data_IF_995318669628
#
_entry.id   IF_995318669628
#
_cell.length_a   1.000
_cell.length_b   1.000
_cell.length_c   1.000
_cell.angle_alpha   90.00
_cell.angle_beta   90.00
_cell.angle_gamma   90.00
#
_symmetry.space_group_name_H-M   'P 1'
#
loop_
_entity.id
_entity.type
_entity.pdbx_description
1 polymer ?
#
# COMPACT_ATOMS: atom_id res chain seq x y z
N UNK A 1 0.88 -21.34 -6.34
CA UNK A 1 2.06 -21.16 -5.78
C UNK A 1 2.67 -22.66 -6.53
N UNK A 2 4.14 -21.75 -7.04
CA UNK A 2 5.10 -22.74 -7.69
C UNK A 2 6.64 -22.73 -7.17
N UNK A 3 7.16 -23.43 -8.33
CA UNK A 3 8.98 -23.23 -8.32
C UNK A 3 9.41 -21.91 -8.16
N UNK A 4 8.62 -20.99 -8.44
CA UNK A 4 8.59 -19.36 -8.34
C UNK A 4 7.57 -18.54 -7.45
N UNK A 5 7.47 -19.40 -6.47
CA UNK A 5 6.77 -18.57 -5.36
C UNK A 5 7.23 -17.73 -4.96
N UNK A 6 7.10 -16.07 -4.58
CA UNK A 6 7.80 -15.21 -4.19
C UNK A 6 8.64 -15.20 -2.30
N UNK A 7 10.24 -15.18 -3.21
CA UNK A 7 10.94 -15.43 -2.12
C UNK A 7 10.75 -14.43 -1.18
N UNK A 8 10.21 -13.20 -1.56
CA UNK A 8 9.96 -12.14 -0.52
C UNK A 8 8.60 -12.47 0.16
N UNK A 9 7.27 -13.04 -0.19
CA UNK A 9 6.24 -13.18 0.22
C UNK A 9 6.16 -13.00 1.73
N UNK A 10 6.67 -13.85 2.63
CA UNK A 10 6.96 -13.50 4.18
C UNK A 10 7.61 -11.87 4.46
N UNK A 11 8.14 -11.52 3.92
CA UNK A 11 8.97 -10.13 4.21
C UNK A 11 7.80 -9.06 3.91
N UNK A 12 7.15 -8.61 2.81
CA UNK A 12 5.79 -7.92 2.42
C UNK A 12 4.71 -8.28 2.88
N UNK A 13 4.51 -9.84 3.73
CA UNK A 13 3.61 -9.50 4.28
C UNK A 13 3.99 -8.91 6.17
N UNK A 14 5.23 -8.85 6.32
CA UNK A 14 5.09 -8.14 7.99
C UNK A 14 5.05 -6.72 7.68
N UNK A 15 5.88 -6.52 6.28
CA UNK A 15 5.97 -5.14 6.29
C UNK A 15 3.81 -4.17 5.99
N UNK A 16 3.48 -4.72 5.58
CA UNK A 16 2.14 -4.47 5.42
C UNK A 16 1.34 -4.76 6.76
N UNK A 17 1.66 -5.60 7.46
CA UNK A 17 0.74 -5.60 9.12
C UNK A 17 1.64 -4.79 9.98
N UNK A 18 3.21 -4.17 9.79
CA UNK A 18 3.36 -3.86 10.45
C UNK A 18 2.70 -1.91 10.18
N UNK A 19 3.35 -1.71 9.03
CA UNK A 19 2.62 -0.03 8.32
C UNK A 19 0.96 0.09 8.42
N UNK A 20 0.21 -0.99 7.96
CA UNK A 20 -1.17 -0.83 8.06
C UNK A 20 -1.86 -0.52 9.32
N UNK A 21 -1.01 -1.47 10.32
CA UNK A 21 -2.03 -1.36 11.97
C UNK A 21 -0.88 0.47 12.64
N UNK A 22 0.19 0.59 12.36
CA UNK A 22 0.89 1.62 12.97
C UNK A 22 -0.16 2.97 12.33
N UNK A 23 -0.62 3.10 10.90
CA UNK A 23 -1.08 3.55 10.38
C UNK A 23 -2.60 3.80 11.15
N UNK A 24 -3.39 3.08 11.03
CA UNK A 24 -4.54 3.23 11.33
C UNK A 24 -4.29 3.57 12.90
N UNK A 25 -3.72 3.80 13.88
CA UNK A 25 -3.23 3.51 15.69
C UNK A 25 -3.16 4.87 15.63
N UNK A 26 -2.06 5.50 14.72
CA UNK A 26 -1.72 6.71 14.67
C UNK A 26 -2.41 8.03 14.30
N UNK A 27 -3.05 7.54 13.39
CA UNK A 27 -4.30 8.18 12.22
C UNK A 27 -5.21 7.59 12.23
N UNK A 28 -6.04 7.97 13.39
CA UNK A 28 -8.02 6.71 13.28
C UNK A 28 -8.70 7.97 12.43
N UNK A 29 -8.42 9.12 11.74
CA UNK A 29 -9.41 10.02 11.04
C UNK A 29 -8.15 10.54 9.37
N UNK A 30 -7.85 9.32 9.31
CA UNK A 30 -6.91 9.11 7.57
C UNK A 30 -7.94 9.14 6.68
N UNK A 31 -7.95 10.43 6.15
CA UNK A 31 -8.86 9.97 4.77
C UNK A 31 -8.16 10.37 3.63
N UNK A 32 -9.14 9.85 2.37
CA UNK A 32 -8.30 10.03 1.07
C UNK A 32 -8.66 11.49 0.54
N UNK A 33 -8.07 12.48 0.49
CA UNK A 33 -7.54 13.46 -0.02
C UNK A 33 -8.86 13.81 -1.49
N UNK A 34 -8.30 12.67 -2.38
CA UNK A 34 -9.00 12.68 -3.33
C UNK A 34 -9.06 11.08 -4.11
N UNK A 35 -10.52 11.06 -4.66
CA UNK A 35 -11.03 9.44 -5.10
C UNK A 35 -10.34 9.35 -6.54
N UNK A 36 -9.74 10.49 -7.09
CA UNK A 36 -8.95 10.38 -8.22
C UNK A 36 -7.38 9.93 -8.41
N UNK A 37 -6.89 8.54 -9.22
CA UNK A 37 -6.05 7.68 -8.96
C UNK A 37 -5.08 7.88 -10.77
N UNK A 38 -4.30 8.30 -10.09
CA UNK A 38 -2.86 8.08 -10.79
C UNK A 38 -2.06 6.66 -11.19
N UNK A 39 -1.90 5.96 -12.00
CA UNK A 39 -1.00 4.52 -11.76
C UNK A 39 0.43 5.11 -12.82
N UNK A 40 1.29 4.24 -12.27
CA UNK A 40 2.46 4.21 -12.72
C UNK A 40 1.96 3.17 -14.29
N UNK A 41 2.60 3.94 -15.19
CA UNK A 41 2.75 3.32 -16.56
C UNK A 41 3.82 1.97 -16.42
N UNK A 42 2.95 1.46 -16.01
CA UNK A 42 4.45 -0.17 -15.67
C UNK A 42 3.21 -1.31 -15.58
N UNK A 43 3.58 -2.13 -16.83
CA UNK A 43 2.97 -3.70 -17.32
C UNK A 43 3.02 -4.69 -16.26
N UNK A 44 4.01 -4.79 -15.79
CA UNK A 44 4.14 -5.89 -14.36
C UNK A 44 4.27 -5.14 -13.28
N UNK A 45 3.63 -4.54 -12.62
CA UNK A 45 3.09 -3.83 -11.61
C UNK A 45 2.13 -2.66 -11.48
N UNK A 46 1.05 -2.80 -10.69
CA UNK A 46 0.36 -2.24 -10.50
C UNK A 46 -0.20 -1.34 -9.61
N UNK A 47 1.00 0.13 -9.77
CA UNK A 47 1.24 0.99 -8.38
C UNK A 47 0.65 2.47 -8.64
N UNK A 48 0.38 3.10 -7.80
CA UNK A 48 0.02 4.55 -7.88
C UNK A 48 0.85 5.43 -7.93
N UNK A 49 1.18 6.63 -8.49
CA UNK A 49 1.75 7.32 -8.44
C UNK A 49 2.15 8.23 -7.13
N UNK A 50 0.84 8.41 -6.63
CA UNK A 50 0.76 9.00 -5.32
C UNK A 50 -0.95 8.64 -4.52
N UNK A 51 -0.98 8.63 -3.50
CA UNK A 51 -2.17 8.83 -2.49
C UNK A 51 -2.29 9.64 -1.71
N UNK A 52 -3.08 11.16 -1.76
CA UNK A 52 -3.01 11.96 -1.13
C UNK A 52 -4.07 11.74 -0.47
N UNK A 53 -3.82 11.80 0.82
CA UNK A 53 -4.72 12.16 2.39
C UNK A 53 -4.88 13.02 2.94
N UNK A 54 -5.53 13.21 3.84
CA UNK A 54 -5.63 14.59 4.94
C UNK A 54 -5.87 13.54 6.44
N UNK A 55 -5.56 14.55 7.19
CA UNK A 55 -5.24 13.97 8.84
C UNK A 55 -6.52 14.93 9.97
N UNK A 56 -7.52 15.45 9.24
CA UNK A 56 -8.85 16.22 9.44
C UNK A 56 -8.85 15.98 11.12
#
# INVERSE_FOLDING_TARGET
SGIHHCLGATIARVEGQEVFSALAERYPNLELATHEREYQPSITFRSMKDLPVSLN
#
